data_IF_716960873299
#
_entry.id   IF_716960873299
#
_cell.length_a   1.000
_cell.length_b   1.000
_cell.length_c   1.000
_cell.angle_alpha   90.00
_cell.angle_beta   90.00
_cell.angle_gamma   90.00
#
_symmetry.space_group_name_H-M   'P 1'
#
loop_
_entity.id
_entity.type
_entity.pdbx_description
1 polymer ?
#
# COMPACT_ATOMS: atom_id res chain seq x y z
N UNK A 1 28.67 -54.34 28.63
CA UNK A 1 27.46 -54.53 27.45
C UNK A 1 26.42 -53.96 26.90
N UNK A 2 27.16 -53.13 26.01
CA UNK A 2 26.69 -53.91 24.34
C UNK A 2 25.72 -54.40 24.37
N UNK A 3 24.57 -54.29 23.34
CA UNK A 3 24.69 -53.24 22.42
C UNK A 3 23.33 -53.24 21.49
N UNK A 4 22.12 -52.21 21.13
CA UNK A 4 21.57 -52.22 20.54
C UNK A 4 21.42 -51.01 19.71
N UNK A 5 21.65 -51.00 18.62
CA UNK A 5 21.00 -51.62 17.61
C UNK A 5 19.98 -50.42 16.63
N UNK A 6 20.47 -50.22 15.77
CA UNK A 6 19.94 -48.98 15.00
C UNK A 6 20.36 -48.16 13.85
N UNK A 7 21.10 -48.81 12.67
CA UNK A 7 21.58 -47.75 11.59
C UNK A 7 20.30 -48.81 10.63
N UNK A 8 19.63 -47.60 10.40
CA UNK A 8 18.73 -47.55 9.02
C UNK A 8 19.51 -47.05 7.71
N UNK A 9 19.62 -48.25 7.03
CA UNK A 9 20.28 -48.37 6.14
C UNK A 9 20.14 -47.44 5.17
N UNK A 10 21.00 -46.26 3.97
CA UNK A 10 20.43 -46.09 2.75
C UNK A 10 20.59 -47.35 1.64
N UNK A 11 19.40 -47.54 1.38
CA UNK A 11 18.82 -48.52 0.27
C UNK A 11 18.36 -47.56 -0.84
N UNK A 12 18.16 -47.75 -2.08
CA UNK A 12 18.42 -46.77 -3.08
C UNK A 12 17.34 -47.06 -3.99
N UNK A 13 16.40 -46.17 -4.03
CA UNK A 13 15.14 -46.00 -4.74
C UNK A 13 15.03 -45.67 -5.99
N UNK A 14 15.07 -46.22 -6.58
CA UNK A 14 15.79 -46.43 -8.34
C UNK A 14 14.07 -45.85 -8.90
N UNK A 15 13.48 -45.23 -9.49
CA UNK A 15 12.29 -44.77 -10.00
C UNK A 15 12.55 -44.85 -11.50
N UNK A 16 11.63 -45.97 -11.44
CA UNK A 16 11.11 -46.23 -13.22
C UNK A 16 10.00 -45.54 -13.72
N UNK A 17 10.96 -44.55 -14.78
CA UNK A 17 10.24 -43.95 -15.24
C UNK A 17 9.85 -44.74 -16.46
N UNK A 18 7.90 -45.23 -16.35
CA UNK A 18 7.81 -45.55 -17.40
C UNK A 18 7.61 -44.52 -18.93
N UNK A 19 8.01 -45.46 -20.13
CA UNK A 19 8.15 -44.20 -21.32
C UNK A 19 7.02 -44.57 -21.93
N UNK A 20 5.90 -43.87 -22.00
CA UNK A 20 4.62 -43.81 -22.58
C UNK A 20 5.21 -43.50 -24.23
N UNK A 21 4.30 -44.56 -25.00
CA UNK A 21 4.55 -44.77 -26.33
C UNK A 21 4.01 -43.47 -27.29
N UNK A 22 4.87 -42.80 -27.77
CA UNK A 22 4.52 -41.99 -28.62
C UNK A 22 4.04 -42.67 -30.16
N UNK A 23 2.27 -43.09 -30.45
CA UNK A 23 1.77 -43.31 -31.27
C UNK A 23 1.55 -42.03 -31.57
N UNK A 24 1.52 -41.50 -32.94
CA UNK A 24 0.85 -40.41 -33.43
C UNK A 24 2.04 -39.38 -34.60
N UNK A 25 3.04 -40.25 -35.36
CA UNK A 25 3.54 -39.13 -36.14
C UNK A 25 2.83 -39.81 -37.38
N UNK A 26 2.05 -38.82 -38.42
CA UNK A 26 0.92 -38.83 -40.04
C UNK A 26 2.69 -38.47 -40.64
N UNK A 27 2.82 -39.36 -41.99
CA UNK A 27 3.75 -38.85 -42.93
C UNK A 27 3.60 -37.97 -43.30
N UNK A 28 4.90 -36.93 -43.45
CA UNK A 28 5.16 -35.73 -44.20
C UNK A 28 5.20 -35.99 -45.87
N UNK A 29 4.22 -35.91 -46.52
CA UNK A 29 3.92 -35.90 -47.78
C UNK A 29 2.21 -35.38 -48.33
N UNK A 30 2.08 -34.80 -47.84
CA UNK A 30 0.76 -34.08 -48.11
C UNK A 30 0.68 -31.95 -48.25
N UNK A 31 1.24 -31.38 -47.75
CA UNK A 31 1.55 -29.64 -47.85
C UNK A 31 2.29 -29.30 -49.28
N UNK A 32 2.14 -29.90 -50.75
CA UNK A 32 2.28 -28.73 -51.93
C UNK A 32 0.89 -28.37 -52.34
N UNK A 33 0.52 -27.33 -52.15
CA UNK A 33 0.04 -26.47 -53.01
C UNK A 33 -0.29 -25.27 -52.43
N UNK A 34 0.28 -24.42 -51.95
CA UNK A 34 0.30 -23.00 -51.52
C UNK A 34 1.12 -22.30 -52.78
N UNK A 35 0.05 -21.52 -53.35
CA UNK A 35 0.65 -20.73 -54.64
C UNK A 35 1.25 -19.58 -53.69
N UNK A 36 2.45 -19.02 -54.63
CA UNK A 36 3.23 -17.99 -54.07
C UNK A 36 2.55 -16.87 -54.00
N UNK A 37 2.40 -16.03 -52.93
CA UNK A 37 1.89 -14.77 -52.93
C UNK A 37 2.83 -13.99 -53.63
N UNK A 38 2.51 -12.60 -54.47
CA UNK A 38 3.27 -12.03 -55.44
C UNK A 38 3.62 -10.74 -54.08
N UNK A 39 4.76 -10.21 -54.76
CA UNK A 39 5.34 -9.28 -53.74
C UNK A 39 4.11 -7.93 -53.90
N UNK A 40 3.29 -7.95 -54.72
CA UNK A 40 2.20 -6.83 -54.53
C UNK A 40 1.16 -7.31 -53.66
N UNK A 41 0.68 -8.35 -53.52
CA UNK A 41 0.06 -9.11 -52.55
C UNK A 41 0.08 -9.25 -51.64
N UNK A 42 1.50 -9.20 -50.69
CA UNK A 42 2.25 -9.11 -49.76
C UNK A 42 2.28 -7.81 -49.03
N UNK A 43 2.74 -6.92 -50.02
CA UNK A 43 2.68 -5.11 -49.86
C UNK A 43 1.29 -5.20 -49.11
N UNK A 44 -0.07 -5.04 -50.54
CA UNK A 44 -1.39 -4.78 -49.99
C UNK A 44 -1.41 -5.38 -48.84
N UNK A 45 -1.43 -6.58 -48.65
CA UNK A 45 -1.67 -7.18 -46.39
C UNK A 45 -0.96 -6.70 -45.75
N UNK A 46 0.12 -6.07 -45.70
CA UNK A 46 1.05 -5.47 -45.15
C UNK A 46 0.25 -3.81 -45.12
N UNK A 47 -0.33 -3.32 -45.83
CA UNK A 47 -0.85 -1.53 -46.01
C UNK A 47 -1.92 -1.69 -45.39
N UNK A 48 -2.87 -2.51 -45.81
CA UNK A 48 -4.04 -2.59 -44.59
C UNK A 48 -4.20 -3.05 -43.19
N UNK A 49 -3.03 -3.84 -43.24
CA UNK A 49 -2.71 -3.86 -41.52
C UNK A 49 -1.99 -2.14 -40.83
N UNK A 50 -1.34 -1.91 -41.43
CA UNK A 50 -1.31 -0.28 -41.02
C UNK A 50 -2.29 0.92 -41.12
N UNK A 51 -3.21 0.45 -41.62
CA UNK A 51 -4.26 1.31 -41.88
C UNK A 51 -4.93 1.31 -40.84
N UNK A 52 -5.58 0.12 -39.99
CA UNK A 52 -6.23 0.41 -38.84
C UNK A 52 -5.71 1.10 -37.86
N UNK A 53 -6.75 2.19 -37.61
CA UNK A 53 -6.26 2.73 -35.97
C UNK A 53 -6.29 1.46 -35.11
N UNK A 54 -5.46 1.52 -34.35
CA UNK A 54 -5.17 0.85 -33.61
C UNK A 54 -6.57 1.05 -32.38
N UNK A 55 -6.98 0.86 -32.29
CA UNK A 55 -8.24 0.49 -31.71
C UNK A 55 -8.15 -0.22 -30.52
N UNK A 56 -7.23 0.15 -29.71
CA UNK A 56 -6.87 -0.56 -28.16
C UNK A 56 -8.08 -1.63 -27.82
N UNK A 57 -7.61 -2.79 -28.49
CA UNK A 57 -8.93 -3.93 -28.03
C UNK A 57 -9.11 -4.32 -26.77
N UNK A 58 -9.87 -3.49 -26.36
CA UNK A 58 -10.41 -3.58 -24.35
C UNK A 58 -9.05 -3.33 -23.07
N UNK A 59 -8.35 -2.31 -23.35
CA UNK A 59 -7.98 -2.35 -22.32
C UNK A 59 -8.61 -0.88 -21.29
N UNK A 60 -9.44 -1.94 -20.05
CA UNK A 60 -10.12 -1.16 -19.37
C UNK A 60 -8.98 -0.13 -19.11
N UNK A 61 -9.72 1.57 -18.52
CA UNK A 61 -9.09 2.45 -18.26
C UNK A 61 -7.97 1.73 -17.05
N UNK A 62 -6.61 2.12 -16.78
CA UNK A 62 -6.19 1.76 -15.39
C UNK A 62 -6.76 2.35 -14.19
N UNK A 63 -7.39 1.58 -13.40
CA UNK A 63 -8.02 2.38 -12.58
C UNK A 63 -7.08 3.05 -11.37
N UNK A 64 -7.26 4.52 -10.91
CA UNK A 64 -6.29 4.83 -10.57
C UNK A 64 -5.95 4.99 -9.08
N UNK A 65 -4.91 3.96 -8.39
CA UNK A 65 -4.69 3.88 -6.88
C UNK A 65 -4.50 5.00 -6.12
N UNK A 66 -4.92 5.12 -5.04
CA UNK A 66 -4.39 6.30 -3.69
C UNK A 66 -3.95 4.95 -2.68
N UNK A 67 -2.64 5.44 -2.44
CA UNK A 67 -2.20 4.57 -1.05
C UNK A 67 -2.08 5.61 -0.43
N UNK A 68 -3.02 5.80 0.54
CA UNK A 68 -3.25 6.28 2.21
C UNK A 68 -2.40 6.64 3.15
N UNK A 69 -2.04 4.96 3.00
CA UNK A 69 -1.22 4.73 4.43
C UNK A 69 0.66 3.92 3.91
N UNK A 70 1.30 4.96 3.95
CA UNK A 70 2.64 4.87 3.99
C UNK A 70 3.83 5.35 4.67
N UNK A 71 4.90 4.86 5.26
CA UNK A 71 5.71 5.55 6.14
C UNK A 71 7.26 5.64 5.39
N UNK A 72 7.86 7.00 5.35
CA UNK A 72 9.68 6.68 5.57
C UNK A 72 10.14 5.63 6.80
N UNK A 73 11.14 4.83 5.90
CA UNK A 73 11.78 4.16 7.02
C UNK A 73 11.46 3.11 7.57
N UNK A 74 10.10 2.57 7.63
CA UNK A 74 9.14 1.35 7.97
C UNK A 74 10.45 0.20 8.13
N UNK A 75 10.65 0.24 9.33
CA UNK A 75 11.32 -1.10 9.68
C UNK A 75 12.40 -1.38 8.54
N UNK A 76 13.30 0.22 8.61
CA UNK A 76 14.68 0.15 8.14
C UNK A 76 14.46 -0.06 6.10
N UNK A 77 13.59 0.00 5.58
CA UNK A 77 13.20 0.32 4.28
C UNK A 77 13.35 1.97 4.20
N UNK A 78 14.64 1.40 3.13
CA UNK A 78 15.04 3.27 2.57
C UNK A 78 14.34 3.58 1.63
N UNK A 79 14.28 5.03 1.53
CA UNK A 79 13.38 5.73 0.14
C UNK A 79 13.31 5.13 -1.14
N UNK A 80 14.58 4.31 -1.30
CA UNK A 80 14.65 3.97 -2.87
C UNK A 80 13.60 3.28 -3.20
N UNK A 81 13.94 2.23 -1.96
CA UNK A 81 13.18 1.18 -2.32
C UNK A 81 11.58 1.29 -2.06
N UNK A 82 11.29 2.07 -1.09
CA UNK A 82 9.97 2.47 -1.12
C UNK A 82 9.00 3.31 -2.43
N UNK A 83 9.89 4.27 -3.48
CA UNK A 83 9.77 4.84 -4.09
C UNK A 83 9.42 3.99 -5.14
N UNK A 84 9.99 2.79 -5.14
CA UNK A 84 10.17 1.65 -5.91
C UNK A 84 9.47 0.94 -5.91
N UNK A 85 8.93 0.86 -4.93
CA UNK A 85 7.90 -0.35 -4.71
C UNK A 85 6.08 0.37 -5.11
N UNK A 86 6.07 2.03 -4.66
CA UNK A 86 5.08 2.29 -4.90
C UNK A 86 4.52 2.71 -6.61
N UNK A 87 5.90 2.59 -7.35
CA UNK A 87 5.40 2.60 -9.12
C UNK A 87 6.01 1.33 -9.02
N UNK A 88 6.15 0.04 -8.74
CA UNK A 88 5.57 -1.22 -9.29
C UNK A 88 4.42 -1.34 -8.69
N UNK A 89 3.69 -0.96 -7.39
CA UNK A 89 2.49 -1.23 -7.32
C UNK A 89 1.39 -0.21 -8.86
N UNK A 90 1.56 0.92 -9.60
CA UNK A 90 0.99 1.27 -10.41
C UNK A 90 0.44 3.12 -9.64
N UNK A 91 0.71 2.85 -8.12
CA UNK A 91 -0.07 3.92 -7.43
C UNK A 91 0.13 5.41 -7.91
N UNK A 92 -0.70 6.31 -8.14
CA UNK A 92 -1.08 7.37 -8.64
C UNK A 92 -0.22 8.49 -7.57
N UNK A 93 -0.61 8.17 -6.47
CA UNK A 93 -1.01 9.47 -5.12
C UNK A 93 -0.73 8.37 -4.00
N UNK A 94 0.51 8.63 -3.12
CA UNK A 94 0.91 8.74 -1.74
C UNK A 94 1.05 9.47 -0.96
N UNK A 95 0.42 8.84 0.50
CA UNK A 95 0.20 9.61 1.16
C UNK A 95 1.04 9.13 2.60
N UNK A 96 1.94 10.25 2.89
CA UNK A 96 3.22 9.48 3.58
C UNK A 96 2.94 10.16 4.55
N UNK A 97 2.65 9.65 5.75
CA UNK A 97 2.50 9.61 6.85
C UNK A 97 3.65 9.25 8.06
N UNK A 98 3.97 10.80 8.89
CA UNK A 98 5.27 10.82 9.56
C UNK A 98 4.93 10.12 11.31
N UNK A 99 5.83 9.40 11.35
CA UNK A 99 5.85 9.37 12.95
C UNK A 99 5.81 10.42 14.09
N UNK A 100 5.57 10.67 15.50
CA UNK A 100 5.54 11.59 16.47
C UNK A 100 7.38 11.65 16.52
N UNK A 101 8.06 12.28 17.70
CA UNK A 101 9.27 12.61 17.52
C UNK A 101 9.90 11.33 18.33
N UNK A 102 9.18 10.88 18.96
CA UNK A 102 9.49 9.49 19.80
C UNK A 102 8.52 8.31 19.36
N UNK A 103 9.02 6.55 19.85
CA UNK A 103 8.44 5.91 19.51
C UNK A 103 8.41 5.21 17.87
N UNK A 104 8.38 5.89 17.01
CA UNK A 104 8.41 5.67 15.42
C UNK A 104 7.79 4.49 15.43
N UNK A 105 6.23 4.83 15.49
CA UNK A 105 5.00 4.03 15.32
C UNK A 105 5.30 2.63 15.59
N UNK A 106 6.12 2.01 16.24
CA UNK A 106 7.16 0.68 16.64
C UNK A 106 7.01 0.10 15.47
N UNK A 107 7.89 0.64 14.34
CA UNK A 107 8.27 0.34 13.07
C UNK A 107 9.21 1.25 12.58
N UNK A 108 10.05 1.92 13.44
CA UNK A 108 11.14 2.98 13.33
C UNK A 108 10.54 3.68 12.03
N UNK A 109 9.46 4.32 11.87
CA UNK A 109 8.81 5.23 10.99
C UNK A 109 9.82 6.69 10.86
N UNK A 110 9.72 7.36 9.59
CA UNK A 110 10.88 8.44 9.75
C UNK A 110 9.64 9.36 10.08
N UNK A 111 9.98 10.60 11.16
CA UNK A 111 9.15 11.79 11.11
C UNK A 111 8.94 12.82 9.84
N UNK A 112 8.17 13.53 10.49
CA UNK A 112 7.90 14.94 9.69
C UNK A 112 8.60 15.13 8.70
N UNK A 113 10.10 15.67 8.54
CA UNK A 113 11.43 16.22 8.14
C UNK A 113 11.46 15.12 7.01
N UNK A 114 11.32 13.97 7.30
CA UNK A 114 11.48 12.88 6.38
C UNK A 114 10.42 12.78 5.25
N UNK A 115 9.58 12.63 5.78
CA UNK A 115 8.00 12.42 4.91
C UNK A 115 8.04 13.62 3.86
N UNK A 116 8.23 15.07 4.50
CA UNK A 116 8.26 16.06 3.55
C UNK A 116 9.40 15.88 2.50
N UNK A 117 10.32 15.59 2.93
CA UNK A 117 11.66 15.29 1.95
C UNK A 117 11.14 14.87 1.14
N UNK A 118 10.75 13.31 0.51
CA UNK A 118 9.98 12.75 -0.37
C UNK A 118 8.72 13.34 -1.38
N UNK A 119 7.89 14.31 -0.39
CA UNK A 119 6.81 15.00 -0.88
C UNK A 119 7.18 15.89 -1.91
N UNK A 120 7.93 16.89 -1.53
CA UNK A 120 8.55 17.78 -2.27
C UNK A 120 9.83 17.62 -3.34
N UNK A 121 10.26 16.24 -3.40
CA UNK A 121 10.88 15.84 -4.36
C UNK A 121 9.99 15.29 -5.61
N UNK A 122 8.63 14.66 -5.31
CA UNK A 122 8.09 14.18 -5.55
C UNK A 122 6.97 14.82 -5.84
N UNK A 123 5.96 16.23 -6.46
CA UNK A 123 5.22 16.43 -5.97
C UNK A 123 3.79 16.19 -6.76
N UNK A 124 3.77 15.07 -8.12
CA UNK A 124 3.46 14.66 -8.58
C UNK A 124 2.43 13.43 -8.22
N UNK A 125 2.90 12.37 -7.27
CA UNK A 125 2.99 11.57 -6.69
C UNK A 125 3.15 11.32 -5.29
N UNK A 126 3.57 12.27 -4.61
CA UNK A 126 3.62 12.33 -3.33
C UNK A 126 2.79 13.65 -2.03
N UNK A 127 2.10 13.30 -1.41
CA UNK A 127 2.03 14.03 -0.39
C UNK A 127 2.38 14.12 0.67
N UNK A 128 2.06 14.42 1.92
CA UNK A 128 2.60 14.09 3.56
C UNK A 128 1.49 15.08 4.42
N UNK A 129 1.15 13.90 5.29
CA UNK A 129 0.72 14.67 6.44
C UNK A 129 1.64 15.25 7.39
N UNK A 130 1.17 15.62 8.83
CA UNK A 130 1.42 16.46 10.16
C UNK A 130 1.48 15.37 11.21
N UNK A 131 2.26 15.12 12.10
CA UNK A 131 2.25 14.44 13.52
C UNK A 131 2.99 14.77 14.30
N UNK A 132 2.16 14.40 15.67
CA UNK A 132 3.03 14.75 16.69
C UNK A 132 2.89 14.06 17.80
N UNK A 133 3.37 13.53 19.14
CA UNK A 133 2.74 12.26 20.50
C UNK A 133 1.62 13.70 20.67
N UNK A 134 0.56 13.05 20.85
CA UNK A 134 -0.84 13.55 21.21
C UNK A 134 -1.20 14.78 22.41
N UNK A 135 -0.03 14.35 23.46
CA UNK A 135 0.08 14.63 24.54
C UNK A 135 1.22 15.18 24.86
N UNK A 136 2.37 15.35 24.60
CA UNK A 136 3.38 15.84 24.08
C UNK A 136 2.65 17.92 24.33
N UNK A 137 3.59 18.60 24.94
CA UNK A 137 3.02 20.23 25.23
C UNK A 137 3.29 20.93 23.60
N UNK A 138 4.31 20.35 22.96
CA UNK A 138 4.59 21.02 21.42
C UNK A 138 3.59 20.43 20.55
N UNK A 139 3.11 19.30 21.11
CA UNK A 139 2.35 19.02 19.95
C UNK A 139 1.38 19.84 18.60
N UNK A 140 0.47 20.57 18.98
CA UNK A 140 0.12 21.70 18.28
C UNK A 140 0.88 21.90 17.23
N UNK A 141 1.82 23.10 17.97
CA UNK A 141 3.05 23.72 17.16
C UNK A 141 3.79 23.14 16.70
N UNK A 142 3.88 21.64 16.78
CA UNK A 142 4.87 20.80 15.68
C UNK A 142 3.87 20.92 14.72
N UNK A 143 3.30 19.98 14.89
CA UNK A 143 1.71 19.93 13.59
C UNK A 143 1.48 20.93 12.92
N UNK A 144 1.08 22.59 13.59
CA UNK A 144 0.98 23.15 12.63
C UNK A 144 2.24 24.27 11.95
N UNK A 145 3.01 24.28 12.60
CA UNK A 145 4.53 24.05 11.54
C UNK A 145 4.59 23.47 10.22
N UNK A 146 4.16 22.03 10.02
CA UNK A 146 4.20 21.11 9.06
C UNK A 146 2.75 21.29 8.04
N UNK A 147 1.54 22.07 8.60
CA UNK A 147 0.48 22.40 7.94
C UNK A 147 0.63 23.37 7.43
N UNK A 148 1.51 25.00 7.67
CA UNK A 148 1.95 25.65 7.06
C UNK A 148 2.92 25.49 6.08
N UNK A 149 3.71 23.87 6.09
CA UNK A 149 4.36 23.82 4.68
C UNK A 149 4.01 22.80 3.76
N UNK A 150 2.93 22.22 4.10
CA UNK A 150 1.92 21.96 3.08
C UNK A 150 2.02 20.62 3.11
N UNK A 151 1.67 20.30 4.22
CA UNK A 151 0.81 18.81 4.83
C UNK A 151 -0.77 18.96 4.66
N UNK A 152 -1.04 18.40 3.78
CA UNK A 152 -2.53 18.02 3.67
C UNK A 152 -3.68 16.95 4.37
N UNK A 153 -3.51 16.97 5.89
CA UNK A 153 -3.78 15.94 6.55
C UNK A 153 -2.48 16.19 8.40
N UNK A 154 -3.14 15.45 8.96
CA UNK A 154 -2.73 15.15 10.29
C UNK A 154 -2.57 13.26 10.60
N UNK A 155 -1.60 13.17 10.86
CA UNK A 155 -1.48 11.27 10.95
C UNK A 155 -0.37 10.98 10.55
N UNK A 156 0.11 9.78 11.39
CA UNK A 156 -1.20 8.33 11.93
C UNK A 156 -1.15 9.08 13.58
N UNK A 157 -2.40 9.36 13.74
CA UNK A 157 -2.40 9.23 15.29
C UNK A 157 -2.39 7.74 16.05
N UNK A 158 -1.13 7.30 16.60
CA UNK A 158 -1.39 6.12 17.01
C UNK A 158 -0.55 6.64 18.19
N UNK A 159 -0.94 6.76 19.35
CA UNK A 159 -0.36 6.97 20.69
C UNK A 159 -1.45 6.26 21.66
N UNK A 160 -0.80 6.24 23.34
CA UNK A 160 -1.17 5.59 24.28
C UNK A 160 -2.42 6.54 25.15
N UNK A 161 -3.69 7.07 24.54
CA UNK A 161 -4.45 8.45 24.72
C UNK A 161 -5.77 7.67 24.80
N UNK A 162 -6.75 7.95 25.01
CA UNK A 162 -8.19 7.94 24.93
C UNK A 162 -8.80 8.58 23.46
N UNK A 163 -9.42 8.00 22.54
CA UNK A 163 -9.80 8.85 21.54
C UNK A 163 -10.81 10.12 21.91
N UNK A 164 -11.21 9.99 22.51
CA UNK A 164 -11.77 11.13 23.29
C UNK A 164 -11.18 11.93 23.98
N UNK A 165 -10.14 11.47 24.61
CA UNK A 165 -9.07 12.69 25.14
C UNK A 165 -8.92 14.30 24.86
N UNK A 166 -8.96 14.96 25.63
CA UNK A 166 -8.23 16.79 25.28
C UNK A 166 -7.39 16.79 24.62
N UNK A 167 -6.36 15.93 24.42
CA UNK A 167 -5.16 15.58 23.31
C UNK A 167 -5.80 15.42 22.41
N UNK A 168 -6.78 14.58 21.65
CA UNK A 168 -7.24 14.81 20.51
C UNK A 168 -8.29 15.74 20.63
N UNK A 169 -9.20 15.83 21.27
CA UNK A 169 -9.85 17.29 20.51
C UNK A 169 -9.03 18.47 20.22
N UNK A 170 -7.64 19.05 20.99
CA UNK A 170 -6.99 19.87 20.22
C UNK A 170 -6.23 19.90 19.29
N UNK A 171 -6.13 18.48 18.75
CA UNK A 171 -5.86 18.00 17.25
C UNK A 171 -6.97 18.43 16.14
N UNK A 172 -8.33 17.78 17.03
CA UNK A 172 -9.26 18.29 15.84
C UNK A 172 -9.46 19.53 15.88
N UNK A 173 -9.82 20.10 16.54
CA UNK A 173 -10.10 21.56 16.48
C UNK A 173 -8.97 22.43 15.52
N UNK A 174 -7.87 22.03 15.40
CA UNK A 174 -6.62 22.75 14.52
C UNK A 174 -6.61 21.88 13.43
N UNK A 175 -7.15 20.65 13.58
CA UNK A 175 -7.53 19.99 11.63
C UNK A 175 -9.00 21.19 10.98
N UNK A 176 -9.93 21.18 11.89
CA UNK A 176 -10.82 21.93 11.51
C UNK A 176 -10.36 23.46 11.12
N UNK A 177 -9.26 24.10 11.27
CA UNK A 177 -9.04 25.64 11.43
C UNK A 177 -8.43 25.17 10.22
N UNK A 178 -7.71 24.48 9.75
CA UNK A 178 -6.76 24.19 8.75
C UNK A 178 -7.14 23.12 7.42
N UNK A 179 -8.48 22.85 7.57
CA UNK A 179 -10.04 21.85 6.87
C UNK A 179 -8.84 20.96 5.96
N UNK A 180 -8.20 20.13 7.40
CA UNK A 180 -7.76 18.63 6.81
C UNK A 180 -8.12 18.00 7.35
N UNK A 181 -7.90 16.26 6.95
CA UNK A 181 -8.30 15.24 8.04
C UNK A 181 -7.78 14.60 8.89
N UNK A 182 -7.85 14.10 9.76
CA UNK A 182 -6.91 13.48 10.74
C UNK A 182 -7.43 11.59 10.43
N UNK A 183 -5.97 11.01 9.81
CA UNK A 183 -5.81 9.97 10.27
C UNK A 183 -5.16 9.01 11.57
N UNK A 184 -6.35 8.27 12.53
CA UNK A 184 -6.32 7.69 13.33
C UNK A 184 -6.34 6.61 13.40
N UNK A 185 -5.17 5.51 14.02
CA UNK A 185 -5.27 4.59 14.50
C UNK A 185 -5.45 3.73 15.81
N UNK A 186 -6.86 3.04 15.32
CA UNK A 186 -7.15 2.17 16.78
C UNK A 186 -6.81 0.80 17.10
N UNK A 187 -5.95 0.41 18.37
CA UNK A 187 -5.82 -0.74 18.82
C UNK A 187 -6.01 -0.87 20.35
N UNK A 188 -6.84 -2.36 20.44
CA UNK A 188 -7.26 -2.44 21.66
C UNK A 188 -5.83 -2.52 22.58
N UNK A 189 -6.23 -1.61 24.07
CA UNK A 189 -5.03 -2.28 24.91
C UNK A 189 -4.11 -1.16 24.79
N UNK A 190 -3.78 -0.68 23.20
CA UNK A 190 -2.56 0.07 22.91
C UNK A 190 -2.55 1.46 22.49
N UNK A 191 -3.33 1.76 21.53
CA UNK A 191 -3.54 3.17 21.10
C UNK A 191 -4.83 3.72 20.24
N UNK A 192 -5.22 4.89 20.91
CA UNK A 192 -6.48 5.60 20.73
C UNK A 192 -7.73 4.96 21.72
N UNK A 193 -7.69 4.73 22.86
CA UNK A 193 -8.32 3.90 23.72
C UNK A 193 -9.73 4.12 23.82
N UNK A 194 -10.91 3.63 24.11
CA UNK A 194 -12.31 3.65 24.57
C UNK A 194 -13.40 4.14 22.85
N UNK A 195 -12.81 3.67 21.39
CA UNK A 195 -13.47 3.59 20.57
C UNK A 195 -14.72 3.82 20.82
N UNK A 196 -15.67 3.11 21.78
CA UNK A 196 -17.29 3.08 21.94
C UNK A 196 -17.67 4.85 22.07
N UNK A 197 -16.96 5.39 22.76
CA UNK A 197 -16.80 7.03 22.77
C UNK A 197 -16.34 7.94 21.68
N UNK A 198 -15.91 7.27 20.90
CA UNK A 198 -15.16 7.81 18.88
C UNK A 198 -15.94 8.60 18.84
N UNK A 199 -17.28 8.21 18.69
CA UNK A 199 -19.10 9.03 18.12
C UNK A 199 -19.05 10.68 19.19
N UNK A 200 -18.67 10.45 19.96
CA UNK A 200 -18.92 12.23 20.42
C UNK A 200 -17.48 12.92 20.06
N UNK A 201 -16.77 12.78 19.56
CA UNK A 201 -15.52 13.18 19.12
C UNK A 201 -16.09 13.76 17.12
N UNK A 202 -16.73 12.95 16.98
CA UNK A 202 -17.52 13.36 15.29
C UNK A 202 -18.69 14.36 15.62
N UNK A 203 -19.50 14.07 16.58
CA UNK A 203 -20.15 14.95 16.92
C UNK A 203 -19.92 16.19 17.23
N UNK A 204 -18.70 16.16 18.39
CA UNK A 204 -18.14 17.51 18.73
C UNK A 204 -17.44 18.32 17.55
N UNK A 205 -16.89 17.43 16.27
CA UNK A 205 -16.25 18.15 15.64
C UNK A 205 -16.42 17.55 14.01
N UNK A 206 -17.99 18.30 13.67
CA UNK A 206 -18.57 17.58 12.75
C UNK A 206 -18.38 18.10 10.96
N UNK A 207 -17.47 18.49 10.52
CA UNK A 207 -16.81 19.26 9.85
C UNK A 207 -15.49 18.24 9.47
N UNK A 208 -14.27 18.16 10.44
CA UNK A 208 -13.34 17.28 10.03
C UNK A 208 -13.52 15.96 9.58
N UNK A 209 -13.13 15.37 8.75
CA UNK A 209 -13.00 14.18 8.24
C UNK A 209 -11.97 12.92 8.82
N UNK A 210 -12.43 12.64 9.52
CA UNK A 210 -11.68 11.63 10.28
C UNK A 210 -11.89 9.90 9.71
N UNK A 211 -10.19 9.53 9.59
CA UNK A 211 -10.01 8.24 9.03
C UNK A 211 -9.80 7.16 10.22
N UNK A 212 -10.58 6.70 10.05
CA UNK A 212 -9.57 5.28 11.45
C UNK A 212 -9.78 3.97 10.59
N UNK A 213 -8.52 3.34 10.82
CA UNK A 213 -8.02 2.27 10.67
C UNK A 213 -7.42 1.22 11.77
N UNK A 214 -6.85 0.17 11.36
CA UNK A 214 -6.46 -1.31 12.35
C UNK A 214 -7.63 -1.62 12.67
N UNK A 215 -7.15 -2.99 13.31
CA UNK A 215 -7.62 -3.97 14.07
C UNK A 215 -9.38 -3.29 14.58
N UNK A 216 -9.28 -2.14 15.85
CA UNK A 216 -10.09 -2.18 16.50
C UNK A 216 -11.24 -1.34 15.86
N UNK A 217 -10.54 -0.25 14.98
CA UNK A 217 -12.02 0.21 13.91
C UNK A 217 -12.41 -0.51 13.26
N UNK A 218 -11.51 -1.69 12.50
CA UNK A 218 -12.25 -2.84 11.16
C UNK A 218 -13.50 -3.36 12.42
N UNK A 219 -13.25 -3.89 12.92
CA UNK A 219 -14.23 -4.46 14.05
C UNK A 219 -15.56 -3.79 14.46
N UNK A 220 -15.31 -2.83 14.93
CA UNK A 220 -16.31 -1.76 15.31
C UNK A 220 -17.08 -0.99 14.12
N UNK A 221 -16.68 -1.56 12.72
CA UNK A 221 -17.59 -0.77 11.32
C UNK A 221 -17.93 -1.73 10.84
N UNK A 222 -17.40 -3.07 11.18
CA UNK A 222 -18.10 -4.66 10.32
C UNK A 222 -19.31 -5.40 11.21
N UNK A 223 -20.55 -5.41 10.64
CA UNK A 223 -21.80 -5.57 11.03
C UNK A 223 -21.27 -6.95 11.42
N UNK A 224 -20.75 -7.73 11.18
CA UNK A 224 -20.38 -9.13 11.51
C UNK A 224 -19.20 -9.10 12.46
N UNK A 225 -18.68 -8.73 13.06
CA UNK A 225 -17.93 -8.33 14.23
C UNK A 225 -18.47 -9.51 15.32
N UNK A 226 -17.76 -10.39 15.90
CA UNK A 226 -17.96 -10.67 16.99
C UNK A 226 -17.74 -9.82 18.30
#
# INVERSE_FOLDING_TARGET
>A
MRSIGGRAGFHNAKKKVALARRENYAPVSQFTNMKPLTRRKFIAATAAAAALPGQALGRKPKQEIIDLHQHTNYSGRNDERMLGHQRALGVKWTVLLPAGRLYGLAANCGGNKSVRRIAVKNPRNYVHFANEIADHPECIATIESFLKKGAVGIGEQKFKVECDSKHIQRIAELAQEYDVPVLMHFEHGNYNTGIERFHTILEKFPKVNFIGHAQTWWGNIDKNHD
#
